data_IF_692781041673
#
_entry.id   IF_692781041673
#
_cell.length_a   1.000
_cell.length_b   1.000
_cell.length_c   1.000
_cell.angle_alpha   90.00
_cell.angle_beta   90.00
_cell.angle_gamma   90.00
#
_symmetry.space_group_name_H-M   'P 1'
#
loop_
_entity.id
_entity.type
_entity.pdbx_description
1 polymer ?
#
# COMPACT_ATOMS: atom_id res chain seq x y z
N UNK A 1 -12.26 8.60 -15.03
CA UNK A 1 -12.55 9.05 -13.78
C UNK A 1 -11.44 9.70 -13.42
N UNK A 2 -11.65 10.71 -12.48
CA UNK A 2 -10.69 12.40 -12.42
C UNK A 2 -9.71 11.57 -11.01
N UNK A 3 -8.75 12.00 -11.06
CA UNK A 3 -8.09 11.30 -9.97
C UNK A 3 -7.30 12.69 -8.99
N UNK A 4 -7.53 13.19 -7.96
CA UNK A 4 -6.19 14.38 -7.49
C UNK A 4 -5.27 13.57 -7.11
N UNK A 5 -4.00 13.75 -7.05
CA UNK A 5 -2.73 13.05 -6.36
C UNK A 5 -1.98 14.50 -5.68
N UNK A 6 -2.34 14.49 -4.06
CA UNK A 6 -1.55 15.39 -3.30
C UNK A 6 -0.59 14.98 -2.81
N UNK A 7 0.75 15.59 -3.08
CA UNK A 7 2.23 14.71 -2.62
C UNK A 7 3.03 15.68 -1.96
N UNK A 8 3.19 15.62 -0.88
CA UNK A 8 3.77 16.28 0.21
C UNK A 8 5.21 16.16 -0.27
N UNK A 9 5.69 15.79 -0.40
CA UNK A 9 7.16 14.97 -0.13
C UNK A 9 7.88 14.91 -1.84
N UNK A 10 7.57 14.60 -2.51
CA UNK A 10 8.48 13.48 -4.13
C UNK A 10 8.96 15.20 -4.88
N UNK A 11 10.01 14.72 -5.26
CA UNK A 11 10.69 15.99 -6.43
C UNK A 11 9.73 15.65 -7.42
N UNK A 12 9.24 16.96 -7.89
CA UNK A 12 8.50 16.89 -9.65
C UNK A 12 8.91 16.02 -10.91
N UNK A 13 9.90 16.02 -10.77
CA UNK A 13 10.83 15.16 -12.06
C UNK A 13 11.16 13.58 -11.30
N UNK A 14 10.84 13.40 -10.04
CA UNK A 14 10.94 11.83 -9.75
C UNK A 14 9.86 11.48 -9.77
N UNK A 15 8.50 12.14 -9.79
CA UNK A 15 7.03 12.03 -9.69
C UNK A 15 6.77 11.61 -11.39
N UNK A 16 7.63 12.36 -12.02
CA UNK A 16 7.38 12.45 -13.37
C UNK A 16 7.92 11.06 -14.31
N UNK A 17 8.92 11.26 -14.01
CA UNK A 17 9.99 9.46 -14.42
C UNK A 17 8.98 8.18 -13.86
N UNK A 18 8.37 8.38 -12.65
CA UNK A 18 7.73 7.50 -12.59
C UNK A 18 6.57 7.22 -12.96
N UNK A 19 5.64 8.41 -13.30
CA UNK A 19 4.66 8.32 -13.73
C UNK A 19 5.04 7.15 -15.47
N UNK A 20 5.62 8.36 -16.08
CA UNK A 20 5.84 7.82 -17.77
C UNK A 20 6.40 6.48 -17.22
N UNK A 21 7.31 5.73 -16.67
CA UNK A 21 7.06 4.39 -16.33
C UNK A 21 6.13 3.31 -16.34
N UNK A 22 4.95 4.04 -15.58
CA UNK A 22 3.70 3.50 -15.43
C UNK A 22 3.20 3.71 -16.95
N UNK A 23 2.76 4.82 -17.31
CA UNK A 23 1.92 4.94 -18.55
C UNK A 23 2.50 3.93 -19.57
N UNK A 24 4.02 3.78 -19.86
CA UNK A 24 4.77 3.03 -20.96
C UNK A 24 4.40 1.93 -20.53
N UNK A 25 3.75 0.72 -19.05
CA UNK A 25 3.80 -0.08 -19.11
C UNK A 25 1.91 -0.61 -19.21
N UNK A 26 0.91 0.56 -20.02
CA UNK A 26 0.29 -0.03 -20.27
C UNK A 26 -0.05 0.35 -21.71
N UNK A 27 -1.19 -0.23 -22.15
CA UNK A 27 -1.52 -0.40 -23.89
C UNK A 27 -2.38 1.15 -23.90
N UNK A 28 -3.49 1.70 -23.24
CA UNK A 28 -4.25 2.25 -23.30
C UNK A 28 -3.52 3.71 -22.42
N UNK A 29 -3.83 4.80 -23.39
CA UNK A 29 -3.56 6.17 -22.80
C UNK A 29 -4.45 6.65 -21.89
N UNK A 30 -4.01 7.19 -20.88
CA UNK A 30 -4.73 8.02 -19.88
C UNK A 30 -5.81 9.39 -20.55
N UNK A 31 -6.51 9.49 -20.38
CA UNK A 31 -7.36 10.92 -20.61
C UNK A 31 -6.84 12.22 -20.32
N UNK A 32 -6.11 13.15 -20.91
CA UNK A 32 -5.65 14.27 -20.45
C UNK A 32 -5.73 14.83 -19.49
N UNK A 33 -6.66 14.45 -18.77
CA UNK A 33 -7.36 15.65 -17.56
C UNK A 33 -7.43 13.96 -16.31
N UNK A 34 -7.55 13.25 -16.26
CA UNK A 34 -7.43 12.16 -15.65
C UNK A 34 -6.73 12.03 -14.50
N UNK A 35 -5.00 12.61 -14.24
CA UNK A 35 -4.81 12.91 -13.09
C UNK A 35 -4.13 14.45 -13.04
N UNK A 36 -4.68 14.78 -12.06
CA UNK A 36 -4.38 16.26 -10.99
C UNK A 36 -3.00 15.77 -10.04
N UNK A 37 -2.32 17.14 -10.16
CA UNK A 37 -1.07 16.32 -9.57
C UNK A 37 -0.56 17.57 -8.84
N UNK A 38 -0.71 17.55 -7.21
CA UNK A 38 -0.46 18.48 -6.82
C UNK A 38 0.60 18.23 -5.65
N UNK A 39 2.31 19.37 -5.64
CA UNK A 39 3.37 19.16 -5.79
C UNK A 39 4.19 20.43 -5.22
N UNK A 40 4.86 20.50 -4.32
CA UNK A 40 5.74 21.15 -3.81
C UNK A 40 6.40 22.13 -4.73
N UNK A 41 7.07 21.48 -5.83
CA UNK A 41 7.71 21.88 -6.93
C UNK A 41 6.79 22.93 -7.93
N UNK A 42 5.63 22.98 -7.85
CA UNK A 42 4.36 23.07 -8.72
C UNK A 42 3.96 24.46 -7.68
N UNK A 43 4.52 24.62 -6.65
CA UNK A 43 3.47 26.02 -5.81
C UNK A 43 4.48 27.38 -5.98
N UNK A 44 5.04 27.57 -7.16
CA UNK A 44 5.72 28.95 -7.31
C UNK A 44 6.20 29.50 -5.97
N UNK A 45 7.03 28.77 -4.78
CA UNK A 45 7.58 29.22 -4.07
C UNK A 45 6.55 29.23 -3.10
N UNK A 46 5.11 29.00 -2.74
CA UNK A 46 4.26 29.05 -1.94
C UNK A 46 3.88 27.63 -1.49
N UNK A 47 3.77 27.99 0.29
CA UNK A 47 3.66 26.39 0.90
C UNK A 47 2.54 25.39 0.33
N UNK A 48 2.98 24.25 0.37
CA UNK A 48 1.85 23.31 0.59
C UNK A 48 0.62 23.51 1.43
N UNK A 49 -0.78 23.23 0.36
CA UNK A 49 -2.34 23.50 1.54
C UNK A 49 -1.77 22.43 2.45
N UNK A 50 -2.12 23.03 3.45
CA UNK A 50 -2.35 22.46 5.04
C UNK A 50 -3.88 21.85 5.43
N UNK A 51 -3.92 20.23 4.94
CA UNK A 51 -5.40 19.76 5.15
C UNK A 51 -5.67 19.93 6.64
N UNK A 52 -5.38 20.24 7.71
CA UNK A 52 -5.52 20.03 8.91
C UNK A 52 -6.14 21.60 9.01
N UNK A 53 -6.10 22.43 8.30
CA UNK A 53 -6.57 23.93 8.20
C UNK A 53 -7.98 24.19 7.12
N UNK A 54 -8.84 25.14 7.39
CA UNK A 54 -9.66 25.91 6.89
C UNK A 54 -9.29 26.21 5.58
N UNK A 55 -8.06 26.69 5.80
CA UNK A 55 -7.83 27.53 4.69
C UNK A 55 -6.88 26.77 3.44
N UNK A 56 -6.31 25.78 4.48
CA UNK A 56 -5.62 24.30 3.12
C UNK A 56 -6.27 23.27 2.40
N UNK A 57 -7.72 23.51 3.35
CA UNK A 57 -9.02 22.68 2.47
C UNK A 57 -9.64 23.84 1.37
N UNK A 58 -10.04 25.11 1.53
CA UNK A 58 -10.54 25.99 0.48
C UNK A 58 -9.60 25.90 -0.50
N UNK A 59 -7.89 26.25 -0.34
CA UNK A 59 -7.17 26.41 -1.37
C UNK A 59 -7.20 25.39 -2.20
N UNK A 60 -7.29 24.24 -1.72
CA UNK A 60 -7.59 22.78 -2.89
C UNK A 60 -9.20 22.42 -3.39
N UNK A 61 -10.20 23.22 -2.83
CA UNK A 61 -11.25 23.09 -3.17
C UNK A 61 -11.61 23.36 -4.69
N UNK A 62 -11.21 24.30 -5.59
CA UNK A 62 -11.29 24.64 -6.45
C UNK A 62 -11.11 23.29 -7.82
N UNK A 63 -9.98 23.01 -7.23
CA UNK A 63 -8.97 21.66 -7.83
C UNK A 63 -10.12 20.58 -7.80
N UNK A 64 -10.99 20.54 -7.15
CA UNK A 64 -11.67 18.89 -6.54
C UNK A 64 -13.16 18.67 -7.96
N UNK A 65 -13.32 19.54 -8.66
CA UNK A 65 -14.47 19.30 -10.02
C UNK A 65 -13.94 18.43 -10.70
N UNK A 66 -15.01 17.70 -10.86
CA UNK A 66 -14.59 16.26 -11.48
C UNK A 66 -14.39 15.12 -10.80
N UNK A 67 -13.55 15.54 -9.81
CA UNK A 67 -12.67 14.29 -9.13
C UNK A 67 -13.58 13.70 -8.30
N UNK A 68 -12.99 12.12 -8.29
CA UNK A 68 -13.11 11.16 -7.85
C UNK A 68 -12.91 10.29 -6.57
N UNK A 69 -11.40 10.17 -6.79
CA UNK A 69 -10.77 10.03 -6.05
C UNK A 69 -9.45 10.92 -5.46
N UNK A 70 -9.34 11.19 -4.05
CA UNK A 70 -8.15 12.09 -3.93
C UNK A 70 -7.07 11.35 -2.79
N UNK A 71 -6.15 11.53 -3.23
CA UNK A 71 -4.71 10.85 -3.16
C UNK A 71 -4.54 11.78 -1.98
N UNK A 72 -4.00 11.71 -0.72
CA UNK A 72 -3.33 12.28 0.18
C UNK A 72 -1.53 11.51 0.63
N UNK A 73 -0.68 12.24 -0.22
CA UNK A 73 0.52 11.47 0.40
C UNK A 73 1.66 12.81 1.06
N UNK A 74 1.91 12.54 1.78
CA UNK A 74 1.21 11.57 3.18
C UNK A 74 0.54 12.72 4.25
N UNK A 75 -0.13 11.73 5.29
CA UNK A 75 -0.87 12.56 6.58
C UNK A 75 0.26 13.48 7.16
N UNK A 76 1.51 13.13 6.99
CA UNK A 76 2.62 13.88 8.39
C UNK A 76 3.61 15.22 7.41
N UNK A 77 3.04 15.27 6.38
CA UNK A 77 3.27 16.67 5.23
C UNK A 77 2.50 17.39 5.01
N UNK A 78 1.12 16.99 5.01
CA UNK A 78 0.00 17.45 4.66
C UNK A 78 -0.95 17.67 5.67
N UNK A 79 -0.94 17.43 6.60
CA UNK A 79 -1.74 17.70 7.75
C UNK A 79 -0.68 17.52 8.84
N UNK A 80 -0.37 19.51 9.23
CA UNK A 80 0.60 19.66 9.84
C UNK A 80 0.91 20.34 10.92
N UNK A 81 -0.76 21.01 11.46
CA UNK A 81 -0.88 21.43 12.49
C UNK A 81 -1.73 20.15 13.80
N UNK A 82 -0.58 20.83 14.83
CA UNK A 82 -0.01 20.19 16.18
C UNK A 82 0.78 18.49 16.09
N UNK A 83 1.19 18.58 17.17
CA UNK A 83 2.04 16.92 16.88
C UNK A 83 0.90 15.88 16.64
N UNK A 84 1.96 14.93 15.89
CA UNK A 84 1.18 13.96 14.87
C UNK A 84 0.47 12.95 15.95
N UNK A 85 0.75 13.06 17.14
CA UNK A 85 -0.36 12.39 18.25
C UNK A 85 -1.53 12.90 18.57
N UNK A 86 -1.74 14.52 18.32
CA UNK A 86 -2.86 14.65 19.25
C UNK A 86 -3.88 14.79 18.12
N UNK A 87 -4.97 14.27 18.76
CA UNK A 87 -6.41 13.49 18.12
C UNK A 87 -7.32 14.68 17.32
N UNK A 88 -6.80 16.34 18.12
CA UNK A 88 -7.97 17.51 18.09
C UNK A 88 -7.44 17.78 16.35
N UNK A 89 -6.47 17.49 16.27
CA UNK A 89 -5.71 18.18 14.52
C UNK A 89 -6.39 17.25 13.72
N UNK A 90 -6.34 15.73 13.74
CA UNK A 90 -7.21 14.75 13.37
C UNK A 90 -8.50 14.85 13.06
N UNK A 91 -9.14 15.45 13.98
CA UNK A 91 -10.71 15.57 13.96
C UNK A 91 -10.73 16.49 12.94
N UNK A 92 -10.35 17.51 12.49
CA UNK A 92 -10.69 18.93 11.33
C UNK A 92 -10.27 18.04 10.07
N UNK A 93 -9.19 16.90 9.61
CA UNK A 93 -9.61 15.91 8.53
C UNK A 93 -10.19 15.09 8.51
N UNK A 94 -10.39 14.54 9.29
CA UNK A 94 -11.73 13.76 9.57
C UNK A 94 -12.65 14.21 8.88
N UNK A 95 -13.47 15.23 9.49
CA UNK A 95 -14.50 16.11 8.90
C UNK A 95 -14.64 16.41 7.57
N UNK A 96 -12.90 17.06 6.88
CA UNK A 96 -13.09 17.13 5.40
C UNK A 96 -12.98 15.57 4.66
N UNK A 97 -12.73 14.63 5.49
CA UNK A 97 -12.68 13.41 4.78
C UNK A 97 -13.97 13.02 4.27
N UNK A 98 -14.99 13.19 5.90
CA UNK A 98 -15.90 12.74 5.64
C UNK A 98 -17.24 13.78 4.44
N UNK A 99 -16.56 15.10 4.20
CA UNK A 99 -17.40 16.08 3.66
C UNK A 99 -17.06 15.29 2.15
N UNK A 100 -16.10 14.73 1.57
CA UNK A 100 -15.78 14.71 0.42
C UNK A 100 -16.27 13.03 -0.08
N UNK A 101 -16.62 12.16 1.45
CA UNK A 101 -17.33 11.31 0.60
C UNK A 101 -18.84 11.76 0.74
N UNK A 102 -19.60 12.31 1.40
CA UNK A 102 -21.17 12.72 1.33
C UNK A 102 -21.38 13.51 0.33
N UNK A 103 -20.13 13.93 -0.57
CA UNK A 103 -19.75 14.44 -2.01
C UNK A 103 -19.53 13.33 -2.96
N UNK A 104 -19.45 12.30 -2.71
CA UNK A 104 -19.02 11.15 -3.63
C UNK A 104 -17.81 10.85 -4.14
N UNK A 105 -16.89 11.51 -3.08
CA UNK A 105 -15.62 11.05 -3.77
C UNK A 105 -14.84 10.25 -2.67
N UNK A 106 -14.13 9.54 -2.91
CA UNK A 106 -13.25 8.92 -2.13
C UNK A 106 -12.06 9.75 -1.58
N UNK A 107 -11.16 9.37 -0.44
CA UNK A 107 -10.17 9.49 -0.09
C UNK A 107 -9.27 8.73 0.50
N UNK A 108 -8.02 8.34 0.04
CA UNK A 108 -7.14 7.86 -0.03
C UNK A 108 -5.98 8.61 1.10
N UNK A 109 -5.51 7.85 2.27
CA UNK A 109 -4.29 8.52 2.92
C UNK A 109 -3.84 7.58 2.82
N UNK A 110 -2.42 8.38 3.03
CA UNK A 110 -1.06 7.27 2.59
C UNK A 110 -0.28 7.96 4.03
N UNK A 111 0.39 6.97 5.14
CA UNK A 111 0.89 7.16 6.18
C UNK A 111 1.70 6.19 6.53
N UNK A 112 3.29 6.49 6.98
CA UNK A 112 4.59 6.07 6.97
C UNK A 112 4.30 5.05 8.45
N UNK A 113 4.75 3.56 8.73
CA UNK A 113 4.12 3.02 9.38
C UNK A 113 5.43 3.46 10.30
N UNK A 114 5.48 3.15 11.87
CA UNK A 114 6.41 3.46 12.75
C UNK A 114 7.54 2.58 12.80
N UNK A 115 8.74 2.79 13.35
CA UNK A 115 9.81 1.78 12.96
C UNK A 115 9.50 -0.17 13.53
N UNK A 116 8.74 0.41 14.29
CA UNK A 116 8.24 -1.02 15.02
C UNK A 116 7.34 -1.72 14.14
N UNK A 117 6.77 -1.16 12.53
CA UNK A 117 5.87 -1.82 11.66
C UNK A 117 4.62 -1.06 12.26
N UNK A 118 4.22 -0.52 13.52
CA UNK A 118 2.67 -0.52 13.86
C UNK A 118 2.58 1.57 13.37
N UNK A 119 1.07 1.34 13.15
CA UNK A 119 0.62 2.71 12.48
C UNK A 119 1.11 3.88 13.94
N UNK A 120 1.97 4.82 13.27
CA UNK A 120 2.13 5.95 14.18
C UNK A 120 0.96 7.00 14.14
N UNK A 121 0.21 7.36 15.30
CA UNK A 121 -0.66 8.13 16.06
C UNK A 121 -1.48 7.05 16.41
N UNK A 122 -2.60 7.80 16.91
CA UNK A 122 -4.08 7.55 17.57
C UNK A 122 -4.88 6.33 16.90
N UNK A 123 -5.09 5.52 17.62
CA UNK A 123 -6.27 4.67 16.65
C UNK A 123 -7.55 5.34 16.59
N UNK A 124 -7.94 6.48 17.16
CA UNK A 124 -8.96 7.40 16.60
C UNK A 124 -8.75 7.87 15.02
N UNK A 125 -7.81 7.66 14.51
CA UNK A 125 -7.80 7.91 13.05
C UNK A 125 -8.41 7.19 12.01
N UNK A 126 -8.67 5.85 12.45
CA UNK A 126 -9.10 4.57 11.50
C UNK A 126 -10.83 4.30 11.89
N UNK A 127 -11.07 4.91 12.92
CA UNK A 127 -12.45 5.35 12.77
C UNK A 127 -13.58 5.27 12.47
N UNK A 128 -13.25 6.27 11.29
CA UNK A 128 -14.05 6.46 10.31
C UNK A 128 -13.42 6.20 8.92
N UNK A 129 -12.18 5.08 8.86
CA UNK A 129 -12.00 4.90 7.57
C UNK A 129 -13.00 3.41 7.18
N UNK A 130 -13.30 3.26 6.19
CA UNK A 130 -13.97 2.03 5.48
C UNK A 130 -13.48 1.01 5.12
N UNK A 131 -11.62 1.06 4.95
CA UNK A 131 -11.09 0.49 4.72
C UNK A 131 -9.17 1.02 5.14
N UNK A 132 -8.56 0.31 5.94
CA UNK A 132 -6.97 0.22 6.10
C UNK A 132 -6.13 -0.74 5.42
N UNK A 133 -5.27 -0.36 4.90
CA UNK A 133 -4.75 -1.72 4.27
C UNK A 133 -3.01 -1.35 5.21
N UNK A 134 -2.49 -2.65 5.41
CA UNK A 134 -0.90 -2.54 5.62
C UNK A 134 -0.26 -2.90 4.76
N UNK A 135 0.74 -2.61 4.65
CA UNK A 135 1.90 -3.03 3.76
C UNK A 135 3.33 -3.11 4.22
N UNK A 136 3.24 -4.57 4.05
CA UNK A 136 4.66 -5.40 4.68
C UNK A 136 5.89 -6.08 3.95
N UNK A 137 6.62 -5.51 4.15
CA UNK A 137 7.96 -6.50 3.44
C UNK A 137 8.14 -8.21 3.76
N UNK A 138 8.16 -8.57 3.04
CA UNK A 138 8.58 -10.20 3.21
C UNK A 138 9.23 -10.40 4.26
N UNK A 139 9.31 -11.38 5.01
CA UNK A 139 10.75 -11.57 5.91
C UNK A 139 11.65 -12.27 5.12
N UNK A 140 11.62 -12.88 4.22
CA UNK A 140 12.58 -13.34 3.03
C UNK A 140 12.65 -12.37 1.89
N UNK A 141 12.62 -11.25 1.79
CA UNK A 141 12.83 -10.05 1.22
C UNK A 141 14.23 -9.84 0.93
N UNK A 142 14.81 -9.81 -0.50
CA UNK A 142 16.31 -8.90 -0.59
C UNK A 142 15.85 -7.92 -1.59
N UNK A 143 17.15 -6.85 -1.28
CA UNK A 143 16.85 -5.71 -2.01
C UNK A 143 16.63 -5.86 -3.81
N UNK A 144 17.51 -7.35 -4.11
CA UNK A 144 16.96 -7.80 -5.79
C UNK A 144 15.52 -7.58 -6.06
N UNK A 145 14.94 -8.26 -5.54
CA UNK A 145 13.43 -8.36 -5.58
C UNK A 145 12.61 -6.87 -6.21
N UNK A 146 13.38 -5.57 -6.41
CA UNK A 146 13.02 -4.89 -6.14
C UNK A 146 11.39 -3.70 -4.76
N UNK A 147 10.32 -3.60 -6.08
CA UNK A 147 9.06 -3.75 -5.25
C UNK A 147 8.64 -4.83 -5.02
N UNK A 148 8.47 -5.67 -3.84
CA UNK A 148 7.81 -7.21 -3.18
C UNK A 148 7.20 -6.77 -2.13
N UNK A 149 6.02 -6.75 -2.02
CA UNK A 149 5.45 -6.32 -0.24
C UNK A 149 3.66 -7.20 -0.13
N UNK A 150 3.89 -7.32 0.90
CA UNK A 150 2.21 -8.10 1.56
C UNK A 150 1.36 -6.98 1.51
N UNK A 151 0.09 -7.02 1.00
CA UNK A 151 -0.83 -6.28 1.23
C UNK A 151 -1.76 -7.27 2.84
N UNK A 152 -2.02 -6.39 3.46
CA UNK A 152 -2.73 -6.90 4.56
C UNK A 152 -3.78 -5.65 4.85
N UNK A 153 -4.88 -6.60 4.59
CA UNK A 153 -6.70 -5.37 5.22
C UNK A 153 -6.51 -5.94 6.79
N UNK A 154 -6.20 -4.74 7.74
CA UNK A 154 -6.55 -4.58 9.03
C UNK A 154 -7.71 -4.31 9.32
N UNK A 155 -8.69 -3.37 7.95
CA UNK A 155 -9.99 -3.01 8.78
C UNK A 155 -10.44 -3.21 6.82
N UNK A 156 -11.54 -3.80 6.83
CA UNK A 156 -12.54 -4.03 6.00
C UNK A 156 -14.01 -4.23 6.11
N UNK A 157 -14.71 -3.24 5.83
CA UNK A 157 -15.99 -2.63 6.38
C UNK A 157 -16.90 -3.19 4.85
N UNK A 158 -16.63 -2.70 3.93
CA UNK A 158 -17.80 -3.35 2.39
C UNK A 158 -17.19 -4.77 1.68
N UNK A 159 -16.15 -5.65 1.98
CA UNK A 159 -15.65 -6.70 1.65
C UNK A 159 -15.22 -7.51 3.01
N UNK A 160 -15.32 -8.85 2.55
CA UNK A 160 -14.89 -9.92 3.32
C UNK A 160 -14.17 -11.14 3.07
N UNK A 161 -14.17 -11.98 4.01
CA UNK A 161 -14.04 -13.37 3.79
C UNK A 161 -12.84 -14.05 2.63
N UNK A 162 -12.37 -14.16 1.49
CA UNK A 162 -11.73 -14.52 0.16
C UNK A 162 -11.57 -12.90 -0.26
N UNK A 163 -12.32 -11.92 -0.37
CA UNK A 163 -11.64 -10.12 -1.00
C UNK A 163 -10.48 -9.71 0.20
N UNK A 164 -10.84 -10.37 1.88
CA UNK A 164 -10.08 -9.51 2.51
C UNK A 164 -8.84 -10.63 2.68
N UNK A 165 -8.23 -11.74 2.05
CA UNK A 165 -7.27 -12.54 2.57
C UNK A 165 -6.24 -11.85 1.74
N UNK A 166 -5.00 -11.41 2.92
CA UNK A 166 -3.78 -10.87 2.70
C UNK A 166 -3.19 -11.62 0.99
N UNK A 167 -2.18 -10.85 0.71
CA UNK A 167 -1.89 -10.93 -0.98
C UNK A 167 -0.56 -10.40 -1.01
N UNK A 168 0.50 -11.25 -1.93
CA UNK A 168 1.67 -11.05 -2.01
C UNK A 168 1.61 -10.41 -3.50
N UNK A 169 2.76 -9.25 -3.29
CA UNK A 169 2.41 -7.88 -4.70
C UNK A 169 3.71 -8.17 -5.23
N UNK A 170 4.11 -8.09 -6.12
CA UNK A 170 5.73 -7.69 -6.61
C UNK A 170 5.51 -7.23 -8.18
N UNK A 171 6.01 -6.14 -8.44
CA UNK A 171 6.47 -5.18 -9.69
C UNK A 171 7.72 -6.37 -10.31
N UNK A 172 7.09 -6.75 -11.42
CA UNK A 172 8.12 -7.78 -12.25
C UNK A 172 8.59 -7.03 -13.61
N UNK A 173 9.39 -7.57 -14.49
CA UNK A 173 9.41 -7.19 -15.88
C UNK A 173 8.77 -8.09 -16.82
N UNK A 174 7.73 -7.99 -17.34
CA UNK A 174 7.91 -9.10 -18.91
C UNK A 174 8.78 -9.23 -20.13
N UNK A 175 8.66 -9.77 -20.88
CA UNK A 175 9.75 -10.30 -21.65
C UNK A 175 10.19 -9.04 -22.76
N UNK A 176 9.08 -8.15 -22.49
CA UNK A 176 9.99 -6.98 -23.49
C UNK A 176 10.59 -5.57 -22.61
N UNK A 177 10.58 -5.97 -21.08
CA UNK A 177 11.04 -4.70 -20.33
C UNK A 177 10.24 -4.13 -19.52
N UNK A 178 9.15 -3.98 -19.76
CA UNK A 178 7.63 -3.45 -19.16
C UNK A 178 7.72 -3.85 -17.73
N UNK A 179 7.45 -2.69 -17.25
CA UNK A 179 6.89 -3.25 -15.60
C UNK A 179 5.68 -3.67 -15.40
N UNK A 180 5.06 -5.15 -14.95
CA UNK A 180 4.57 -5.24 -14.45
C UNK A 180 3.62 -6.18 -12.99
N UNK A 181 2.39 -5.63 -12.54
CA UNK A 181 1.78 -6.18 -11.40
C UNK A 181 1.76 -7.21 -11.57
N UNK A 182 2.71 -8.19 -10.52
CA UNK A 182 2.07 -9.61 -10.40
C UNK A 182 1.22 -9.36 -8.68
N UNK A 183 0.20 -10.24 -8.46
CA UNK A 183 -0.58 -11.06 -7.34
C UNK A 183 -0.44 -11.92 -7.12
N UNK A 184 -1.12 -12.59 -5.94
CA UNK A 184 -1.21 -13.86 -5.60
C UNK A 184 -1.53 -13.85 -4.05
N UNK A 185 -2.77 -14.96 -3.57
CA UNK A 185 -2.67 -15.00 -2.34
C UNK A 185 -1.61 -15.29 -1.73
N UNK A 186 -1.28 -14.42 0.06
CA UNK A 186 -0.47 -14.86 0.24
C UNK A 186 -0.02 -15.78 1.03
N UNK A 187 -1.07 -17.14 1.54
CA UNK A 187 -1.17 -18.10 1.91
C UNK A 187 -0.57 -19.24 0.71
N UNK A 188 -0.90 -19.26 -0.50
CA UNK A 188 0.03 -19.85 -1.73
C UNK A 188 1.18 -19.59 -1.71
N UNK A 189 1.34 -18.22 -1.61
CA UNK A 189 2.81 -17.72 -2.04
C UNK A 189 3.27 -18.56 -1.06
N UNK A 190 3.44 -18.30 0.18
CA UNK A 190 4.03 -19.20 1.37
C UNK A 190 3.89 -20.61 1.36
N UNK A 191 2.87 -21.13 1.02
CA UNK A 191 3.09 -22.73 0.67
C UNK A 191 4.05 -22.74 -0.17
N UNK A 192 4.15 -22.61 -1.44
CA UNK A 192 4.89 -23.14 -2.65
C UNK A 192 6.71 -22.57 -1.97
N UNK A 193 6.75 -21.01 -0.96
CA UNK A 193 7.94 -20.82 -0.85
C UNK A 193 8.19 -22.43 0.49
N UNK A 194 7.53 -22.71 1.57
CA UNK A 194 7.65 -24.14 2.12
C UNK A 194 8.13 -24.76 1.32
N UNK A 195 7.55 -25.66 0.45
CA UNK A 195 7.17 -26.58 -0.56
C UNK A 195 9.13 -26.42 -1.12
N UNK A 196 9.33 -25.23 -1.63
CA UNK A 196 10.81 -25.20 -2.19
C UNK A 196 11.81 -25.54 -1.23
N UNK A 197 11.97 -24.89 -0.14
CA UNK A 197 12.85 -24.68 0.89
C UNK A 197 13.10 -26.45 1.58
N UNK A 198 11.77 -26.87 1.84
CA UNK A 198 11.93 -28.21 2.29
C UNK A 198 12.15 -28.96 1.23
N UNK A 199 12.30 -29.44 -0.24
CA UNK A 199 12.68 -29.90 -1.11
C UNK A 199 14.55 -29.46 -1.11
N UNK A 200 14.94 -28.56 -1.00
CA UNK A 200 16.12 -28.09 -0.60
C UNK A 200 17.03 -28.72 0.26
N UNK A 201 15.83 -29.15 1.50
CA UNK A 201 16.70 -29.91 2.56
C UNK A 201 16.69 -29.26 3.94
N UNK A 202 15.83 -28.02 3.67
CA UNK A 202 16.09 -27.20 5.14
C UNK A 202 14.86 -27.60 6.07
N UNK A 203 15.36 -27.57 7.17
CA UNK A 203 14.77 -28.20 8.25
C UNK A 203 13.44 -27.31 8.73
N UNK A 204 11.90 -27.96 9.07
CA UNK A 204 11.05 -27.35 9.40
C UNK A 204 11.49 -26.17 10.80
N UNK A 205 12.57 -26.15 11.34
CA UNK A 205 13.30 -24.85 12.11
C UNK A 205 13.64 -23.84 11.20
N UNK A 206 14.45 -23.82 10.40
CA UNK A 206 15.44 -23.05 9.27
C UNK A 206 14.10 -22.53 8.75
N UNK A 207 13.30 -23.33 8.17
CA UNK A 207 12.17 -22.36 7.25
C UNK A 207 11.40 -21.17 7.93
N UNK A 208 11.18 -21.67 9.26
CA UNK A 208 10.16 -21.01 9.91
C UNK A 208 11.22 -19.74 9.82
N UNK A 209 12.48 -20.15 10.33
CA UNK A 209 13.03 -18.63 10.55
C UNK A 209 13.54 -17.78 9.47
N UNK A 210 13.43 -18.18 8.40
CA UNK A 210 14.03 -17.88 6.81
C UNK A 210 12.77 -17.04 6.21
N UNK A 211 11.15 -17.53 6.59
CA UNK A 211 10.12 -16.80 6.18
C UNK A 211 9.66 -16.38 7.17
N UNK A 212 10.04 -15.96 8.57
CA UNK A 212 10.06 -15.35 9.38
C UNK A 212 8.18 -15.80 10.01
N UNK A 213 7.47 -16.88 9.76
CA UNK A 213 6.57 -17.19 10.02
C UNK A 213 6.80 -18.80 11.38
N UNK A 214 5.42 -18.59 11.85
CA UNK A 214 5.19 -19.27 12.84
C UNK A 214 5.44 -21.60 12.47
N UNK A 215 6.28 -22.02 13.32
CA UNK A 215 6.65 -23.62 13.09
C UNK A 215 5.68 -24.13 12.70
N UNK A 216 4.20 -23.50 13.51
CA UNK A 216 2.93 -24.45 13.40
C UNK A 216 2.41 -24.42 12.21
N UNK A 217 2.73 -22.95 10.97
CA UNK A 217 2.46 -22.84 10.07
C UNK A 217 3.41 -23.82 8.90
N UNK A 218 4.49 -23.65 9.28
CA UNK A 218 5.50 -24.46 8.52
C UNK A 218 4.58 -26.31 8.47
N UNK A 219 4.69 -26.34 9.62
CA UNK A 219 4.04 -28.15 9.91
C UNK A 219 2.60 -27.78 9.53
N UNK A 220 1.70 -27.28 8.75
CA UNK A 220 0.34 -27.37 8.24
C UNK A 220 1.04 -27.47 6.76
N UNK A 221 1.49 -26.66 6.11
CA UNK A 221 2.04 -26.29 4.79
C UNK A 221 2.72 -27.66 4.31
N UNK A 222 4.17 -28.34 5.13
CA UNK A 222 4.30 -29.75 4.92
C UNK A 222 3.17 -30.77 4.65
N UNK A 223 2.33 -30.84 6.38
CA UNK A 223 1.40 -31.45 6.05
C UNK A 223 0.54 -31.75 4.85
N UNK A 224 0.45 -30.59 4.10
CA UNK A 224 -0.42 -30.04 2.58
C UNK A 224 0.09 -31.01 2.15
N UNK A 225 1.63 -30.33 1.71
CA UNK A 225 2.48 -31.09 0.74
C UNK A 225 3.03 -32.20 0.32
N UNK A 226 2.70 -32.88 1.69
CA UNK A 226 3.18 -34.42 2.04
C UNK A 226 2.01 -35.20 1.57
N UNK A 227 0.37 -34.61 1.70
CA UNK A 227 -0.95 -35.14 1.30
C UNK A 227 -0.44 -35.03 -0.45
N UNK A 228 0.04 -34.26 -1.16
CA UNK A 228 -0.36 -33.73 -2.62
C UNK A 228 1.13 -34.48 -3.09
N UNK A 229 2.00 -34.94 -2.38
CA UNK A 229 3.41 -35.82 -3.15
C UNK A 229 4.29 -34.89 -3.48
N UNK A 230 4.38 -33.31 -3.06
CA UNK A 230 4.94 -32.46 -3.53
C UNK A 230 6.80 -32.19 -3.10
N UNK A 231 6.71 -33.22 -2.18
CA UNK A 231 7.84 -32.75 -1.25
C UNK A 231 8.76 -34.43 -1.83
N UNK A 232 10.05 -34.19 -2.41
CA UNK A 232 10.99 -35.21 -2.21
C UNK A 232 11.28 -36.08 -1.68
N UNK A 233 10.98 -37.63 -2.21
CA UNK A 233 11.03 -39.00 -0.81
C UNK A 233 12.41 -38.17 -0.51
N UNK A 234 12.96 -38.63 1.13
CA UNK A 234 14.05 -38.64 1.51
C UNK A 234 14.44 -39.64 0.96
N UNK A 235 16.02 -39.50 0.17
CA UNK A 235 16.67 -40.81 -0.48
C UNK A 235 17.32 -41.48 0.86
N UNK A 236 17.35 -42.65 0.88
CA UNK A 236 17.63 -43.25 2.44
C UNK A 236 19.27 -42.77 2.48
#
# INVERSE_FOLDING_TARGET
>A
MRVMYIDGEMPAVTMQERLAAIVNSHEAEAADDALLIVTPDMQDGEPMPDLSTIEGQAAIAPLLEGVRLIVVDNISTLCRTGTENESDSWDVVQMWALKQRSAGRSVLFVHHAGKTGAQRGTSKREDVLDTVIALRRPGDYTPGQGASFEVHFEKARGFSGDEAEPMLCALDEDEHGKAVWTWRKLELATFDKVVSLANEGLTPADIAEQLDINKSTVSRHLKKARSQGLLRSEKP
#
